data_IF_602457034337
#
_entry.id   IF_602457034337
#
_cell.length_a   1.000
_cell.length_b   1.000
_cell.length_c   1.000
_cell.angle_alpha   90.00
_cell.angle_beta   90.00
_cell.angle_gamma   90.00
#
_symmetry.space_group_name_H-M   'P 1'
#
loop_
_entity.id
_entity.type
_entity.pdbx_description
1 polymer ?
#
# COMPACT_ATOMS: atom_id res chain seq x y z
N UNK A 1 23.98 10.88 -8.06
CA UNK A 1 23.28 9.86 -8.30
C UNK A 1 22.22 10.37 -8.76
N UNK A 2 21.07 9.95 -9.48
CA UNK A 2 19.90 10.55 -10.10
C UNK A 2 18.75 9.55 -8.88
N UNK A 3 17.68 10.56 -7.96
CA UNK A 3 17.00 9.96 -7.13
C UNK A 3 15.85 8.97 -8.05
N UNK A 4 15.97 7.45 -7.60
CA UNK A 4 14.60 7.26 -8.50
C UNK A 4 13.09 7.41 -7.71
N UNK A 5 12.34 7.61 -8.70
CA UNK A 5 11.05 8.23 -8.78
C UNK A 5 9.82 7.29 -8.56
N UNK A 6 8.89 7.16 -7.17
CA UNK A 6 7.85 6.56 -7.27
C UNK A 6 6.95 7.20 -7.18
N UNK A 7 5.98 6.97 -7.84
CA UNK A 7 4.62 7.43 -7.18
C UNK A 7 3.68 6.93 -6.55
N UNK A 8 2.70 7.07 -5.20
CA UNK A 8 2.39 6.88 -4.78
C UNK A 8 0.58 6.90 -5.01
N UNK A 9 -0.18 6.02 -5.01
CA UNK A 9 -1.54 6.64 -5.43
C UNK A 9 -2.07 5.54 -4.27
N UNK A 10 -2.90 6.32 -3.70
CA UNK A 10 -3.53 6.07 -2.34
C UNK A 10 -5.09 5.87 -2.35
N UNK A 11 -5.19 4.58 -2.31
CA UNK A 11 -7.17 4.43 -2.47
C UNK A 11 -7.68 3.78 -1.13
N UNK A 12 -9.03 4.41 -0.72
CA UNK A 12 -10.01 3.95 -0.02
C UNK A 12 -10.11 4.53 1.30
N UNK A 13 -9.71 4.13 2.67
CA UNK A 13 -10.05 4.58 3.53
C UNK A 13 -9.29 4.95 4.55
N UNK A 14 -9.27 5.70 5.53
CA UNK A 14 -8.17 6.38 6.49
C UNK A 14 -7.12 5.32 7.00
N UNK A 15 -7.57 4.55 7.28
CA UNK A 15 -6.93 3.11 7.34
C UNK A 15 -5.80 3.02 6.62
N UNK A 16 -6.31 3.03 5.11
CA UNK A 16 -5.54 2.67 4.08
C UNK A 16 -4.33 4.06 3.84
N UNK A 17 -5.26 4.98 4.23
CA UNK A 17 -4.36 6.28 4.16
C UNK A 17 -3.02 6.47 4.90
N UNK A 18 -3.67 6.07 6.47
CA UNK A 18 -2.19 6.27 7.29
C UNK A 18 -1.15 4.45 6.59
N UNK A 19 -1.54 4.03 6.56
CA UNK A 19 -0.51 2.64 5.89
C UNK A 19 0.16 3.25 4.56
N UNK A 20 -0.55 4.44 3.70
CA UNK A 20 0.15 4.84 2.88
C UNK A 20 1.43 6.11 3.30
N UNK A 21 0.64 6.97 4.25
CA UNK A 21 1.59 7.90 4.84
C UNK A 21 3.09 6.96 5.51
N UNK A 22 2.90 5.80 5.99
CA UNK A 22 3.89 4.94 6.72
C UNK A 22 4.82 4.91 5.54
N UNK A 23 4.23 3.88 4.31
CA UNK A 23 4.99 3.53 3.35
C UNK A 23 5.90 4.74 2.67
N UNK A 24 5.09 6.04 2.59
CA UNK A 24 5.83 7.07 2.02
C UNK A 24 7.19 7.38 2.78
N UNK A 25 7.17 7.61 4.44
CA UNK A 25 7.79 7.71 4.95
C UNK A 25 9.27 6.76 4.72
N UNK A 26 8.99 5.75 4.86
CA UNK A 26 9.60 4.47 4.85
C UNK A 26 10.56 4.86 2.88
N UNK A 27 9.75 5.15 1.98
CA UNK A 27 10.44 5.53 0.82
C UNK A 27 11.37 6.66 0.54
N UNK A 28 11.22 7.37 1.56
CA UNK A 28 11.60 8.63 1.71
C UNK A 28 13.11 8.56 2.09
N UNK A 29 13.04 7.92 3.41
CA UNK A 29 14.31 7.03 3.80
C UNK A 29 15.30 6.44 3.33
N UNK A 30 14.68 5.51 2.50
CA UNK A 30 15.63 5.01 1.70
C UNK A 30 15.90 5.37 0.57
N UNK A 31 15.78 6.84 0.11
CA UNK A 31 15.91 7.99 -0.87
C UNK A 31 15.66 7.67 -2.31
N UNK A 32 14.53 7.23 -1.74
CA UNK A 32 12.96 7.26 -3.23
C UNK A 32 12.79 9.15 -3.40
N UNK A 33 12.77 9.21 -4.39
CA UNK A 33 11.70 10.60 -4.72
C UNK A 33 10.07 10.17 -5.00
N UNK A 34 9.34 11.00 -3.91
CA UNK A 34 8.15 10.81 -3.82
C UNK A 34 7.52 11.45 -5.33
N UNK A 35 7.44 11.03 -6.82
CA UNK A 35 6.75 11.85 -7.66
C UNK A 35 4.95 12.19 -7.47
N UNK A 36 4.90 13.37 -7.88
CA UNK A 36 3.69 14.30 -8.15
C UNK A 36 2.94 14.00 -9.69
N UNK A 37 3.61 13.55 -10.71
CA UNK A 37 3.49 13.29 -11.88
C UNK A 37 3.89 12.19 -12.80
N UNK A 38 3.31 12.08 -13.69
CA UNK A 38 3.58 10.61 -14.49
C UNK A 38 4.75 10.69 -15.08
N UNK A 39 5.86 11.76 -15.14
CA UNK A 39 7.44 11.74 -15.74
C UNK A 39 8.29 10.85 -15.34
N UNK A 40 8.54 10.04 -16.51
CA UNK A 40 9.22 8.87 -15.97
C UNK A 40 9.81 8.57 -14.90
N UNK A 41 8.53 7.58 -14.18
CA UNK A 41 8.47 6.57 -12.54
C UNK A 41 9.29 5.54 -12.65
N UNK A 42 10.36 4.99 -12.04
CA UNK A 42 10.79 4.11 -11.99
C UNK A 42 10.00 3.47 -11.25
N UNK A 43 8.39 3.47 -10.24
CA UNK A 43 7.82 2.84 -10.10
C UNK A 43 6.29 3.25 -9.60
N UNK A 44 5.37 2.67 -9.72
CA UNK A 44 4.06 3.32 -8.81
C UNK A 44 4.01 1.94 -8.03
N UNK A 45 3.45 2.76 -7.24
CA UNK A 45 3.06 1.78 -5.75
C UNK A 45 1.16 2.09 -5.88
N UNK A 46 -0.04 1.00 -5.88
CA UNK A 46 -1.15 1.34 -5.90
C UNK A 46 -1.69 0.69 -4.30
N UNK A 47 -1.98 1.44 -4.02
CA UNK A 47 -2.33 0.93 -2.46
C UNK A 47 -3.80 1.13 -2.64
N UNK A 48 -4.19 -0.29 -2.29
CA UNK A 48 -5.86 -0.82 -2.76
C UNK A 48 -7.10 -0.89 -1.87
N UNK A 49 -8.32 -0.43 -2.14
CA UNK A 49 -9.29 -0.87 -1.19
C UNK A 49 -9.96 -1.74 -1.90
N UNK A 50 -10.21 -2.65 -1.00
CA UNK A 50 -11.37 -4.24 -1.18
C UNK A 50 -13.03 -4.19 -0.45
N UNK A 51 -13.42 -2.98 0.22
CA UNK A 51 -14.20 -3.41 1.68
C UNK A 51 -15.58 -3.44 0.57
N UNK A 52 -16.00 -2.60 -0.52
CA UNK A 52 -17.34 -2.08 -1.25
C UNK A 52 -17.14 -2.33 -2.70
N UNK A 53 -17.82 -2.78 -3.24
CA UNK A 53 -17.60 -2.79 -4.91
C UNK A 53 -17.40 -2.00 -5.81
N UNK A 54 -17.86 -0.62 -5.41
CA UNK A 54 -17.13 0.59 -6.07
C UNK A 54 -15.61 1.29 -5.52
N UNK A 55 -15.30 0.52 -4.42
CA UNK A 55 -13.95 0.71 -4.53
C UNK A 55 -13.31 -0.23 -4.93
N UNK A 56 -14.00 -1.63 -4.94
CA UNK A 56 -13.28 -2.80 -5.85
C UNK A 56 -12.42 -2.66 -7.32
N UNK A 57 -13.96 -1.65 -8.10
CA UNK A 57 -14.32 -1.48 -9.12
C UNK A 57 -12.96 -0.29 -9.45
N UNK A 58 -12.90 0.50 -8.28
CA UNK A 58 -11.73 1.69 -8.66
C UNK A 58 -10.75 1.41 -8.42
N UNK A 59 -10.18 0.37 -7.48
CA UNK A 59 -8.52 0.29 -7.71
C UNK A 59 -8.58 -0.49 -8.98
N UNK A 60 -9.19 -1.86 -9.24
CA UNK A 60 -8.64 -2.47 -10.90
C UNK A 60 -8.89 -1.84 -11.84
N UNK A 61 -9.53 -0.74 -12.00
CA UNK A 61 -9.33 0.46 -12.92
C UNK A 61 -7.86 1.29 -13.02
N UNK A 62 -7.81 1.76 -11.86
CA UNK A 62 -5.98 2.34 -11.65
C UNK A 62 -5.38 1.20 -11.61
N UNK A 63 -4.84 0.22 -11.52
CA UNK A 63 -4.19 -0.77 -11.93
C UNK A 63 -4.21 -1.05 -13.15
N UNK A 64 -4.96 -1.26 -13.84
CA UNK A 64 -5.41 -1.50 -15.35
C UNK A 64 -4.17 -0.20 -16.14
N UNK A 65 -4.56 1.46 -15.35
CA UNK A 65 -4.54 2.58 -16.13
C UNK A 65 -2.98 2.55 -15.58
N UNK A 66 -2.02 1.98 -14.65
CA UNK A 66 -0.77 2.31 -14.52
C UNK A 66 0.17 1.08 -15.28
N UNK A 67 -1.31 0.15 -15.76
CA UNK A 67 -0.61 -1.10 -16.22
C UNK A 67 0.22 -0.28 -17.69
N UNK A 68 -1.38 0.39 -17.96
CA UNK A 68 -1.23 0.96 -19.51
C UNK A 68 0.34 2.04 -19.30
N UNK A 69 0.27 2.83 -18.69
CA UNK A 69 1.53 3.66 -18.16
C UNK A 69 2.74 2.50 -18.70
N UNK A 70 2.50 2.08 -18.20
CA UNK A 70 3.79 0.98 -18.24
C UNK A 70 3.84 0.59 -19.68
N UNK A 71 3.41 -0.30 -20.35
CA UNK A 71 3.09 -0.37 -21.36
C UNK A 71 3.83 0.79 -22.54
N UNK A 72 3.40 2.34 -22.26
CA UNK A 72 3.72 3.49 -22.99
C UNK A 72 5.40 3.63 -22.76
N UNK A 73 5.85 2.52 -21.68
CA UNK A 73 7.03 3.19 -21.05
C UNK A 73 7.15 4.68 -20.24
N UNK A 74 6.11 5.34 -19.93
CA UNK A 74 6.14 6.00 -18.99
C UNK A 74 6.64 5.86 -17.17
N UNK A 75 5.90 4.19 -17.06
CA UNK A 75 6.60 3.73 -15.71
C UNK A 75 6.80 2.05 -15.94
N UNK A 76 8.03 1.89 -15.07
CA UNK A 76 8.79 0.79 -15.56
C UNK A 76 8.28 -0.30 -14.35
N UNK A 77 7.75 -0.13 -13.29
CA UNK A 77 7.38 -1.38 -12.55
C UNK A 77 6.11 -0.46 -11.83
N UNK A 78 4.84 -1.79 -11.55
CA UNK A 78 3.50 -1.56 -11.08
C UNK A 78 3.78 -2.55 -9.68
N UNK A 79 3.53 -1.92 -8.41
CA UNK A 79 3.40 -2.38 -7.57
C UNK A 79 1.79 -2.41 -6.77
N UNK A 80 1.19 -3.17 -6.65
CA UNK A 80 -0.40 -3.43 -6.14
C UNK A 80 0.11 -3.96 -4.22
N UNK A 81 -0.18 -3.10 -3.66
CA UNK A 81 -0.67 -3.53 -1.87
C UNK A 81 -1.89 -3.26 -1.62
N UNK A 82 -2.30 -3.43 -0.42
CA UNK A 82 -3.59 -2.74 0.42
C UNK A 82 -4.61 -4.27 0.54
N UNK A 83 -5.83 -4.11 0.68
CA UNK A 83 -6.67 -5.08 0.97
C UNK A 83 -7.50 -5.37 0.11
N UNK A 84 -6.95 -5.20 -1.35
CA UNK A 84 -7.25 -5.90 -2.40
C UNK A 84 -6.26 -6.80 -3.04
N UNK A 85 -5.16 -6.46 -2.64
CA UNK A 85 -3.51 -7.76 -2.89
C UNK A 85 -3.94 -8.42 -2.06
N UNK A 86 -4.38 -7.96 -0.65
CA UNK A 86 -4.32 -9.00 0.77
C UNK A 86 -5.72 -9.97 0.44
N UNK A 87 -6.55 -9.47 -0.12
CA UNK A 87 -7.93 -10.34 -0.57
C UNK A 87 -8.08 -10.98 -1.59
N UNK A 88 -7.82 -10.68 -2.59
CA UNK A 88 -7.88 -10.97 -4.13
C UNK A 88 -6.37 -11.41 -4.94
N UNK A 89 -5.27 -12.00 -4.10
CA UNK A 89 -3.96 -12.23 -5.03
C UNK A 89 -3.44 -12.89 -5.66
N UNK A 90 -4.32 -14.11 -5.35
CA UNK A 90 -4.11 -14.84 -6.78
C UNK A 90 -4.99 -14.60 -8.15
N UNK A 91 -6.33 -14.03 -7.58
CA UNK A 91 -6.94 -13.01 -8.73
C UNK A 91 -6.20 -12.49 -9.38
N UNK A 92 -5.57 -11.67 -8.98
CA UNK A 92 -4.80 -10.31 -9.17
C UNK A 92 -3.74 -10.68 -10.43
N UNK A 93 -2.89 -11.47 -9.55
CA UNK A 93 -1.57 -12.18 -10.27
C UNK A 93 -1.91 -13.34 -11.28
N UNK A 94 -3.58 -13.45 -11.93
CA UNK A 94 -3.83 -14.62 -12.84
C UNK A 94 -4.09 -13.31 -13.73
N UNK A 95 -5.57 -12.57 -13.65
CA UNK A 95 -5.80 -12.00 -14.29
C UNK A 95 -5.09 -10.54 -15.20
N UNK A 96 -4.19 -10.39 -14.27
CA UNK A 96 -3.49 -8.89 -14.42
C UNK A 96 -2.03 -9.48 -14.33
N UNK A 97 -1.49 -10.00 -15.12
CA UNK A 97 0.15 -10.76 -15.32
C UNK A 97 0.83 -9.79 -15.58
N UNK A 98 0.71 -8.26 -15.69
CA UNK A 98 1.53 -7.22 -16.16
C UNK A 98 2.56 -6.50 -14.89
N UNK A 99 1.34 -7.11 -13.55
CA UNK A 99 1.99 -6.29 -12.50
C UNK A 99 3.33 -7.01 -12.43
N UNK A 100 4.21 -6.06 -11.62
CA UNK A 100 5.64 -6.47 -10.73
C UNK A 100 5.61 -7.19 -9.88
N UNK A 101 4.72 -6.85 -8.77
CA UNK A 101 4.58 -7.55 -7.37
C UNK A 101 2.97 -7.04 -7.16
N UNK A 102 2.70 -7.98 -6.48
CA UNK A 102 1.31 -7.86 -5.30
C UNK A 102 2.07 -8.73 -3.98
N UNK A 103 1.71 -7.65 -3.01
CA UNK A 103 2.22 -7.69 -1.58
C UNK A 103 1.15 -7.36 -0.54
N UNK A 104 1.06 -8.31 0.47
CA UNK A 104 0.13 -8.16 1.63
C UNK A 104 0.60 -6.77 2.39
N UNK A 105 -0.67 -6.45 2.75
CA UNK A 105 -0.46 -5.92 3.89
C UNK A 105 0.53 -5.55 4.89
N UNK A 106 0.70 -7.10 5.48
CA UNK A 106 2.29 -7.44 6.53
C UNK A 106 3.28 -6.35 5.90
N UNK A 107 3.41 -6.86 4.46
CA UNK A 107 4.71 -6.08 4.15
C UNK A 107 4.83 -4.73 3.86
N UNK A 108 4.32 -4.35 4.05
CA UNK A 108 4.36 -2.57 4.38
C UNK A 108 5.24 -1.80 4.70
N UNK A 109 5.50 -2.62 5.74
CA UNK A 109 6.70 -2.30 6.65
C UNK A 109 8.22 -2.41 5.66
N UNK A 110 7.85 -3.59 4.45
CA UNK A 110 9.04 -3.75 3.92
C UNK A 110 9.41 -3.14 2.50
N UNK A 111 8.16 -1.98 2.07
CA UNK A 111 8.10 -1.62 0.69
C UNK A 111 9.14 -1.22 0.22
N UNK A 112 10.13 -0.21 0.89
CA UNK A 112 11.89 0.43 0.72
C UNK A 112 12.54 -0.86 -0.73
N UNK A 113 12.13 -2.04 -0.19
CA UNK A 113 12.93 -3.51 -0.62
C UNK A 113 12.38 -3.76 -1.40
N UNK A 114 10.99 -3.85 -1.36
CA UNK A 114 10.26 -4.57 -2.27
C UNK A 114 10.49 -3.77 -3.60
N UNK A 115 10.38 -2.46 -3.59
CA UNK A 115 10.76 -1.64 -4.57
C UNK A 115 11.77 -2.03 -5.19
N UNK A 116 13.16 -1.55 -4.49
CA UNK A 116 14.47 -2.23 -4.70
C UNK A 116 14.43 -3.60 -5.67
N UNK A 117 13.98 -4.47 -5.39
CA UNK A 117 13.97 -5.98 -5.58
C UNK A 117 12.73 -6.06 -7.26
N UNK A 118 11.79 -4.94 -7.20
CA UNK A 118 11.06 -5.30 -8.43
C UNK A 118 12.29 -4.65 -9.37
N UNK A 119 12.43 -3.05 -8.64
CA UNK A 119 13.65 -2.64 -10.03
C UNK A 119 14.53 -3.42 -10.40
N UNK A 120 14.81 -4.14 -9.38
CA UNK A 120 16.40 -5.29 -10.10
C UNK A 120 15.49 -6.42 -10.77
N UNK A 121 14.62 -6.24 -11.40
CA UNK A 121 13.62 -7.39 -12.40
C UNK A 121 13.44 -8.83 -11.26
N UNK A 122 13.29 -8.81 -10.22
CA UNK A 122 12.54 -9.64 -9.30
C UNK A 122 11.13 -9.70 -9.69
N UNK A 123 10.54 -10.46 -9.89
CA UNK A 123 9.04 -10.47 -9.43
C UNK A 123 8.77 -11.33 -8.00
N UNK A 124 8.51 -9.93 -7.19
CA UNK A 124 8.11 -10.18 -5.57
C UNK A 124 6.91 -10.10 -4.96
N UNK A 125 5.96 -11.46 -4.88
CA UNK A 125 4.58 -11.71 -4.19
C UNK A 125 5.03 -12.28 -2.90
N UNK A 126 5.44 -10.95 -1.87
CA UNK A 126 4.95 -11.82 -0.39
C UNK A 126 3.68 -11.16 -0.03
N UNK A 127 3.44 -11.83 1.45
CA UNK A 127 2.35 -11.98 1.91
C UNK A 127 2.45 -12.50 3.70
N UNK A 128 3.19 -11.61 4.07
CA UNK A 128 3.85 -12.01 5.43
C UNK A 128 2.46 -12.11 6.33
N UNK A 129 2.90 -12.44 8.02
CA UNK A 129 1.50 -12.04 8.38
C UNK A 129 0.79 -10.68 8.98
N UNK A 130 -0.27 -10.60 8.99
CA UNK A 130 -0.85 -9.24 9.18
C UNK A 130 -0.90 -8.44 10.35
N UNK A 131 -0.46 -9.71 11.14
CA UNK A 131 -0.02 -8.82 12.38
C UNK A 131 1.59 -7.94 12.38
N UNK A 132 2.02 -8.20 11.23
CA UNK A 132 3.45 -7.45 11.01
C UNK A 132 3.25 -6.36 10.35
N UNK A 133 2.01 -5.94 10.29
CA UNK A 133 1.41 -4.80 9.38
C UNK A 133 1.63 -3.65 10.39
N UNK A 134 2.98 -2.20 10.12
CA UNK A 134 2.95 -1.40 11.47
C UNK A 134 1.48 -0.47 11.35
N UNK A 135 1.51 -0.01 13.08
CA UNK A 135 0.67 0.70 13.13
C UNK A 135 0.84 1.82 13.90
N UNK A 136 2.24 2.57 14.06
CA UNK A 136 3.44 3.36 14.28
C UNK A 136 4.18 3.84 13.62
N UNK A 137 4.96 4.77 13.77
CA UNK A 137 5.90 5.06 12.97
C UNK A 137 6.15 6.52 12.44
N UNK A 138 7.43 6.77 11.65
CA UNK A 138 7.01 8.31 11.02
C UNK A 138 6.41 8.23 9.56
N UNK A 139 5.94 9.29 9.40
CA UNK A 139 4.59 9.46 8.47
C UNK A 139 5.07 11.22 7.54
N UNK A 140 4.41 10.64 6.11
CA UNK A 140 4.89 11.71 5.31
C UNK A 140 3.17 11.99 5.06
N UNK A 141 2.48 13.22 5.78
CA UNK A 141 1.37 12.96 5.72
C UNK A 141 0.51 13.67 4.59
N UNK A 142 -0.32 12.83 4.20
CA UNK A 142 -0.81 13.76 2.67
C UNK A 142 -2.26 13.96 2.95
N UNK A 143 -2.75 14.51 4.43
CA UNK A 143 -4.21 15.44 4.72
C UNK A 143 -3.69 17.09 4.52
N UNK A 144 -4.41 17.87 4.67
CA UNK A 144 -3.96 18.98 5.23
C UNK A 144 -3.00 19.41 6.35
N UNK A 145 -2.51 20.29 6.79
CA UNK A 145 -1.67 20.69 7.76
C UNK A 145 -2.70 20.89 9.31
N UNK A 146 -3.87 21.11 9.00
CA UNK A 146 -4.87 21.59 10.37
C UNK A 146 -5.40 19.99 10.75
N UNK A 147 -5.18 19.24 9.93
CA UNK A 147 -5.95 17.91 10.49
C UNK A 147 -4.80 16.58 10.09
N UNK A 148 -5.21 15.49 10.66
CA UNK A 148 -4.40 14.01 10.74
C UNK A 148 -5.48 12.85 11.66
N UNK A 149 -5.60 11.62 10.40
CA UNK A 149 -5.73 10.38 11.21
C UNK A 149 -5.13 10.17 12.13
N UNK A 150 -5.14 9.39 13.69
CA UNK A 150 -4.47 8.78 13.97
C UNK A 150 -4.90 7.22 14.17
N UNK A 151 -4.27 6.74 14.03
CA UNK A 151 -4.62 5.18 14.24
C UNK A 151 -4.37 4.46 15.34
N UNK A 152 -5.38 4.34 15.88
CA UNK A 152 -5.17 3.64 17.77
C UNK A 152 -5.59 2.12 17.59
N UNK A 153 -5.99 1.64 16.58
CA UNK A 153 -6.10 0.17 16.70
C UNK A 153 -6.45 -0.30 15.20
N UNK A 154 -6.03 -2.18 15.16
CA UNK A 154 -5.55 -2.64 13.85
C UNK A 154 -6.50 -3.60 13.76
N UNK A 155 -7.15 -4.84 12.66
CA UNK A 155 -7.95 -5.09 12.66
C UNK A 155 -9.52 -5.66 13.38
N UNK A 156 -9.83 -6.80 13.49
CA UNK A 156 -11.10 -6.97 14.47
C UNK A 156 -11.30 -8.37 14.96
N UNK A 157 -11.50 -9.14 15.63
CA UNK A 157 -11.87 -10.22 16.14
C UNK A 157 -13.46 -10.71 16.36
N UNK A 158 -14.61 -9.37 15.82
CA UNK A 158 -15.39 -10.04 15.75
C UNK A 158 -15.97 -10.86 14.67
N UNK A 159 -15.93 -12.18 14.40
CA UNK A 159 -16.42 -13.35 13.23
C UNK A 159 -18.01 -13.06 12.82
N UNK A 160 -18.04 -11.51 12.57
CA UNK A 160 -19.51 -11.81 11.81
C UNK A 160 -19.64 -12.24 10.59
N UNK A 161 -20.47 -13.04 9.87
CA UNK A 161 -20.78 -13.97 8.95
C UNK A 161 -20.64 -13.34 8.11
N UNK A 162 -20.78 -11.88 7.33
CA UNK A 162 -20.98 -10.80 6.16
C UNK A 162 -19.87 -9.91 6.20
N UNK A 163 -18.65 -9.80 7.33
CA UNK A 163 -17.72 -8.93 7.15
C UNK A 163 -16.18 -9.84 6.56
N UNK A 164 -15.28 -8.98 6.28
CA UNK A 164 -14.28 -9.13 5.88
C UNK A 164 -12.81 -8.83 6.69
N UNK A 165 -13.68 -7.94 7.30
CA UNK A 165 -11.71 -7.72 8.06
C UNK A 165 -11.33 -8.68 8.77
N UNK A 166 -11.33 -9.55 9.57
CA UNK A 166 -10.90 -10.42 10.44
C UNK A 166 -10.04 -10.81 8.98
N UNK A 167 -10.42 -11.25 7.83
CA UNK A 167 -9.64 -12.30 6.59
C UNK A 167 -8.51 -10.78 6.06
N UNK A 168 -8.86 -9.68 5.93
CA UNK A 168 -7.94 -8.86 5.59
C UNK A 168 -7.16 -7.90 6.38
N UNK A 169 -7.91 -8.13 7.65
CA UNK A 169 -7.05 -6.65 8.64
C UNK A 169 -6.34 -7.52 9.88
N UNK A 170 -7.08 -9.15 9.48
CA UNK A 170 -6.08 -9.93 10.66
C UNK A 170 -7.18 -9.79 12.66
N UNK A 171 -6.51 -10.28 13.07
CA UNK A 171 -7.54 -10.23 14.18
C UNK A 171 -7.23 -8.52 15.21
N UNK A 172 -8.00 -8.42 15.96
CA UNK A 172 -7.92 -7.23 16.57
C UNK A 172 -6.89 -6.75 17.22
N UNK A 173 -6.04 -5.33 17.52
CA UNK A 173 -4.41 -5.31 17.90
C UNK A 173 -4.66 -3.82 18.26
N UNK A 174 -4.90 -3.54 19.84
CA UNK A 174 -4.23 -1.94 20.21
C UNK A 174 -3.30 -1.55 20.12
N UNK A 175 -2.78 -0.18 20.20
CA UNK A 175 -1.72 0.29 20.16
C UNK A 175 -1.72 0.84 22.09
N UNK A 176 -0.22 0.83 22.29
CA UNK A 176 -0.10 1.26 23.11
C UNK A 176 -0.84 2.62 23.66
N UNK A 177 -0.69 3.53 25.04
CA UNK A 177 -1.31 4.61 25.36
C UNK A 177 -0.15 5.67 25.23
N UNK A 178 1.12 5.14 25.64
CA UNK A 178 2.72 5.98 25.58
C UNK A 178 2.21 5.96 23.48
N UNK A 179 2.84 5.32 22.65
CA UNK A 179 2.92 5.25 21.47
C UNK A 179 1.50 6.38 20.70
N UNK A 180 0.24 6.57 21.13
CA UNK A 180 -0.65 7.16 20.77
C UNK A 180 -0.51 8.60 21.28
N UNK A 181 -0.05 8.81 22.41
CA UNK A 181 -0.03 9.90 23.20
C UNK A 181 1.07 10.92 22.53
N UNK A 182 2.53 10.22 21.76
CA UNK A 182 3.76 10.70 21.00
C UNK A 182 3.46 10.74 19.70
N UNK A 183 2.55 9.99 19.19
CA UNK A 183 1.83 10.49 17.83
C UNK A 183 1.05 11.66 17.50
N UNK A 184 0.18 11.90 18.91
CA UNK A 184 -0.41 12.86 18.93
C UNK A 184 0.02 14.60 19.05
#
# INVERSE_FOLDING_TARGET
MKKRRVLFVSLGCPKNQVDGELMLAKLQNAGFENADNFERLDAVIVNTCAFIHSAKQEAIDTILEMVGLKKDGLVRAVIVTGCLAERYRDEILQEIPEVDAVVGIGANGDIDKIVDEVLDGKQTNVFPDKKELPMCGERVLTTPDYWAYLKIAEGCSNCCTYCAIPSIRGPFRSRDEESIDEEA
#
